data_IF_942150232895
#
_entry.id   IF_942150232895
#
_cell.length_a   1.000
_cell.length_b   1.000
_cell.length_c   1.000
_cell.angle_alpha   90.00
_cell.angle_beta   90.00
_cell.angle_gamma   90.00
#
_symmetry.space_group_name_H-M   'P 1'
#
loop_
_entity.id
_entity.type
_entity.pdbx_description
1 polymer ?
#
# COMPACT_ATOMS: atom_id res chain seq x y z
N UNK A 1 31.75 59.82 9.87
CA UNK A 1 32.57 58.89 9.65
C UNK A 1 32.18 57.75 11.02
N UNK A 2 31.43 56.55 10.87
CA UNK A 2 31.44 55.57 10.56
C UNK A 2 30.03 55.20 10.22
N UNK A 3 30.12 54.64 8.95
CA UNK A 3 28.65 54.28 8.25
C UNK A 3 28.85 52.79 7.59
N UNK A 4 29.59 52.02 7.97
CA UNK A 4 30.27 50.88 7.54
C UNK A 4 30.31 49.51 8.27
N UNK A 5 29.44 49.40 9.30
CA UNK A 5 29.29 47.94 9.89
C UNK A 5 27.96 47.30 10.37
N UNK A 6 27.29 47.06 9.02
CA UNK A 6 25.85 46.73 8.64
C UNK A 6 25.76 45.40 7.87
N UNK A 7 26.86 45.57 6.78
CA UNK A 7 26.67 44.80 5.33
C UNK A 7 27.05 43.56 5.60
N UNK A 8 27.56 42.58 6.31
CA UNK A 8 28.19 41.38 6.46
C UNK A 8 27.84 39.91 6.82
N UNK A 9 26.55 40.78 7.99
CA UNK A 9 25.90 39.43 8.68
C UNK A 9 24.60 38.64 8.08
N UNK A 10 24.42 39.45 6.49
CA UNK A 10 22.68 38.82 5.70
C UNK A 10 23.27 37.44 4.80
N UNK A 11 24.46 37.44 4.47
CA UNK A 11 24.67 36.36 3.49
C UNK A 11 25.49 35.35 3.72
N UNK A 12 26.03 35.63 5.01
CA UNK A 12 26.66 33.91 5.37
C UNK A 12 25.30 33.24 5.96
N UNK A 13 23.95 33.65 6.81
CA UNK A 13 23.00 32.96 6.86
C UNK A 13 22.19 32.12 5.63
N UNK A 14 21.87 32.88 4.32
CA UNK A 14 21.58 32.40 3.46
C UNK A 14 21.94 31.04 2.91
N UNK A 15 23.60 31.32 3.23
CA UNK A 15 23.89 29.86 2.50
C UNK A 15 24.29 28.30 2.96
N UNK A 16 23.68 28.13 4.01
CA UNK A 16 24.25 27.23 5.06
C UNK A 16 22.58 25.87 4.69
N UNK A 17 21.44 26.72 3.67
CA UNK A 17 20.25 25.97 3.89
C UNK A 17 20.39 25.12 2.52
N UNK A 18 21.45 24.95 2.09
CA UNK A 18 21.38 24.02 0.84
C UNK A 18 21.50 22.18 1.56
N UNK A 19 21.40 21.28 0.15
CA UNK A 19 20.59 19.86 0.11
C UNK A 19 20.71 18.97 0.82
N UNK A 20 20.92 19.00 2.26
CA UNK A 20 21.24 17.96 2.81
C UNK A 20 20.00 17.51 3.44
N UNK A 21 18.63 17.96 3.34
CA UNK A 21 17.55 18.06 4.07
C UNK A 21 16.57 17.50 2.88
N UNK A 22 17.18 17.11 1.47
CA UNK A 22 16.37 17.48 0.39
C UNK A 22 16.76 15.85 -0.05
N UNK A 23 18.26 15.31 0.28
CA UNK A 23 18.47 14.01 -0.10
C UNK A 23 17.99 12.87 1.28
N UNK A 24 17.86 13.39 2.52
CA UNK A 24 17.55 12.31 3.79
C UNK A 24 15.88 12.20 3.26
N UNK A 25 14.96 13.35 2.84
CA UNK A 25 13.87 13.37 2.58
C UNK A 25 13.51 12.44 1.66
N UNK A 26 13.93 12.31 0.45
CA UNK A 26 14.28 11.31 -0.76
C UNK A 26 14.62 10.00 -0.33
N UNK A 27 15.85 9.72 0.49
CA UNK A 27 16.10 8.39 0.60
C UNK A 27 14.87 7.84 1.63
N UNK A 28 14.14 8.37 2.62
CA UNK A 28 13.27 7.72 3.23
C UNK A 28 12.05 7.46 2.38
N UNK A 29 11.75 8.10 1.65
CA UNK A 29 10.57 8.53 0.66
C UNK A 29 11.13 6.94 -0.30
N UNK A 30 12.11 6.26 -0.79
CA UNK A 30 13.00 5.16 -1.60
C UNK A 30 12.35 3.90 -0.59
N UNK A 31 12.96 4.42 0.41
CA UNK A 31 12.95 3.26 1.38
C UNK A 31 11.45 2.69 1.99
N UNK A 32 10.45 3.49 1.61
CA UNK A 32 9.13 3.28 1.66
C UNK A 32 8.38 2.54 1.23
N UNK A 33 8.67 2.87 -0.22
CA UNK A 33 8.36 2.50 -1.54
C UNK A 33 8.87 1.14 -1.43
N UNK A 34 10.82 0.83 -1.19
CA UNK A 34 11.07 -0.38 -1.10
C UNK A 34 10.20 -1.46 -0.62
N UNK A 35 9.97 -1.29 0.97
CA UNK A 35 9.57 -1.89 2.24
C UNK A 35 7.92 -2.07 1.14
N UNK A 36 7.12 -1.05 0.85
CA UNK A 36 5.92 -1.77 1.00
C UNK A 36 5.71 -2.71 -0.48
N UNK A 37 6.89 -2.70 -1.65
CA UNK A 37 7.45 -3.62 -2.56
C UNK A 37 7.41 -5.28 -1.93
N UNK A 38 8.14 -4.80 -0.75
CA UNK A 38 8.59 -6.24 -0.08
C UNK A 38 7.56 -6.91 0.27
N UNK A 39 6.75 -6.28 1.14
CA UNK A 39 5.12 -6.43 1.52
C UNK A 39 4.59 -6.99 0.81
N UNK A 40 4.46 -6.52 -0.85
CA UNK A 40 3.85 -7.18 -1.74
C UNK A 40 3.70 -8.44 -1.57
N UNK A 41 5.42 -8.90 -1.95
CA UNK A 41 6.58 -10.17 -1.86
C UNK A 41 5.88 -11.12 -1.17
N UNK A 42 5.89 -10.74 0.36
CA UNK A 42 5.36 -11.33 1.08
C UNK A 42 3.96 -11.51 1.32
N UNK A 43 3.05 -10.50 0.50
CA UNK A 43 1.70 -11.36 0.28
C UNK A 43 1.40 -12.09 -0.10
N UNK A 44 2.03 -12.17 -1.47
CA UNK A 44 2.11 -13.58 -2.61
C UNK A 44 2.26 -14.63 -2.09
N UNK A 45 3.16 -14.86 -0.34
CA UNK A 45 3.64 -16.11 0.32
C UNK A 45 2.03 -16.25 1.06
N UNK A 46 1.20 -15.79 0.89
CA UNK A 46 -0.34 -16.10 1.58
C UNK A 46 -0.77 -16.92 0.62
N UNK A 47 -0.46 -17.13 -0.69
CA UNK A 47 -1.24 -18.38 -1.62
C UNK A 47 -0.51 -19.41 -1.85
N UNK A 48 -1.14 -20.06 -2.50
CA UNK A 48 -0.51 -21.91 -2.85
C UNK A 48 1.17 -21.74 -3.18
N UNK A 49 2.06 -22.15 -3.27
CA UNK A 49 1.83 -23.29 -2.19
C UNK A 49 1.96 -23.31 -1.05
N UNK A 50 2.20 -22.30 -0.25
CA UNK A 50 2.24 -21.60 1.18
C UNK A 50 1.53 -21.78 2.44
N UNK A 51 0.25 -21.01 1.79
CA UNK A 51 -0.96 -21.02 2.16
C UNK A 51 -0.87 -20.24 3.65
N UNK A 52 0.50 -19.37 3.61
CA UNK A 52 0.14 -19.17 4.81
C UNK A 52 -0.58 -17.64 5.22
N UNK A 53 -2.32 -17.94 5.19
CA UNK A 53 -2.87 -16.73 5.60
C UNK A 53 -2.83 -15.39 6.74
N UNK A 54 -1.77 -16.11 7.60
CA UNK A 54 -1.20 -14.43 8.88
C UNK A 54 -0.46 -13.66 8.36
N UNK A 55 0.76 -14.41 7.44
CA UNK A 55 1.42 -13.47 6.72
C UNK A 55 0.52 -12.10 5.61
N UNK A 56 -0.41 -12.44 5.19
CA UNK A 56 -1.25 -11.60 4.12
C UNK A 56 -1.84 -10.42 5.30
N UNK A 57 -1.98 -10.91 6.47
CA UNK A 57 -2.43 -10.27 7.32
C UNK A 57 -1.33 -8.88 7.66
N UNK A 58 0.07 -9.62 8.09
CA UNK A 58 0.70 -9.06 7.94
C UNK A 58 1.11 -7.70 7.46
N UNK A 59 1.23 -8.63 5.89
CA UNK A 59 1.38 -7.50 4.96
C UNK A 59 0.87 -6.49 4.54
N UNK A 60 -0.35 -6.41 4.66
CA UNK A 60 -1.70 -5.58 4.50
C UNK A 60 -1.29 -4.98 5.69
N UNK A 61 -1.32 -5.08 7.16
CA UNK A 61 -1.06 -4.01 7.75
C UNK A 61 -0.12 -3.28 8.14
N UNK A 62 1.46 -4.01 7.67
CA UNK A 62 2.53 -3.32 7.10
C UNK A 62 1.97 -2.09 5.99
N UNK A 63 1.29 -2.46 4.96
CA UNK A 63 0.96 -1.49 3.84
C UNK A 63 0.08 0.10 4.75
N UNK A 64 -0.97 -0.78 5.13
CA UNK A 64 -2.31 -0.02 6.09
C UNK A 64 -1.10 1.21 7.08
N UNK A 65 -0.03 0.76 8.11
CA UNK A 65 1.19 1.42 8.62
C UNK A 65 1.68 2.73 8.01
N UNK A 66 2.06 2.33 6.79
CA UNK A 66 3.21 2.74 6.22
C UNK A 66 1.90 3.82 5.17
N UNK A 67 0.86 4.00 4.46
CA UNK A 67 -0.56 4.63 4.75
C UNK A 67 -0.52 5.80 5.64
N UNK A 68 -0.55 5.38 6.75
CA UNK A 68 -1.26 6.06 7.84
C UNK A 68 -0.34 7.40 8.16
N UNK A 69 1.00 7.02 7.74
CA UNK A 69 2.28 8.01 7.99
C UNK A 69 2.24 8.95 6.51
N UNK A 70 0.99 8.67 6.08
CA UNK A 70 1.04 9.63 4.44
C UNK A 70 0.24 10.90 4.69
N UNK A 71 0.63 12.20 4.19
CA UNK A 71 0.29 13.22 3.90
C UNK A 71 -0.49 13.41 2.55
N UNK A 72 0.13 13.04 1.50
CA UNK A 72 -0.55 13.48 0.13
C UNK A 72 -0.62 11.90 -0.55
N UNK A 73 -2.28 12.48 -1.47
CA UNK A 73 -2.61 11.54 -1.65
C UNK A 73 -1.65 10.30 -2.53
N UNK A 74 -0.51 11.17 -3.74
CA UNK A 74 0.59 10.61 -4.26
C UNK A 74 1.35 9.34 -3.57
N UNK A 75 1.58 9.86 -2.12
CA UNK A 75 2.14 8.86 -2.14
C UNK A 75 1.71 7.43 -1.40
N UNK A 76 0.63 7.93 -0.77
CA UNK A 76 -0.63 7.12 -0.87
C UNK A 76 -0.62 5.77 -1.91
N UNK A 77 -0.87 6.34 -3.13
CA UNK A 77 -1.01 5.89 -4.42
C UNK A 77 0.30 5.25 -4.64
N UNK A 78 1.17 5.93 -4.44
CA UNK A 78 2.49 5.28 -4.70
C UNK A 78 2.90 4.07 -3.69
N UNK A 79 2.45 3.89 -2.39
CA UNK A 79 2.71 2.81 -1.98
C UNK A 79 2.45 1.78 -1.76
N UNK A 80 0.78 1.85 -2.41
CA UNK A 80 -0.30 1.32 -2.90
C UNK A 80 0.07 0.50 -4.41
N UNK A 81 1.07 0.88 -5.23
CA UNK A 81 1.16 0.74 -6.37
C UNK A 81 2.66 -0.20 -5.95
N UNK A 82 3.79 0.52 -5.32
CA UNK A 82 5.05 -0.24 -5.08
C UNK A 82 4.46 -1.83 -4.66
N UNK A 83 3.49 -1.97 -3.56
CA UNK A 83 2.86 -2.72 -2.81
C UNK A 83 2.67 -3.63 -3.77
N UNK A 84 1.73 -3.88 -4.74
CA UNK A 84 0.54 -4.26 -5.93
C UNK A 84 1.90 -4.83 -6.71
N UNK A 85 3.01 -3.96 -7.30
CA UNK A 85 3.83 -4.29 -8.30
C UNK A 85 4.90 -5.74 -7.71
N UNK A 86 5.35 -5.76 -6.41
CA UNK A 86 5.91 -6.87 -5.20
C UNK A 86 4.96 -7.65 -5.75
N UNK A 87 3.48 -7.87 -5.33
CA UNK A 87 2.66 -8.85 -5.60
C UNK A 87 2.01 -9.45 -6.40
N UNK A 88 1.98 -8.41 -7.78
CA UNK A 88 1.87 -8.89 -8.66
C UNK A 88 3.03 -9.60 -9.93
N UNK A 89 3.71 -8.78 -9.50
CA UNK A 89 4.92 -9.65 -10.25
C UNK A 89 6.31 -10.96 -9.70
N UNK A 90 5.50 -11.07 -8.50
CA UNK A 90 5.72 -12.31 -7.59
C UNK A 90 4.88 -13.16 -8.15
N UNK A 91 3.44 -12.98 -8.14
CA UNK A 91 2.54 -13.78 -8.44
C UNK A 91 1.68 -14.20 -9.30
N UNK A 92 2.24 -13.92 -10.55
CA UNK A 92 1.74 -14.10 -11.99
C UNK A 92 3.02 -13.93 -12.76
N UNK A 93 4.51 -13.97 -12.36
CA UNK A 93 5.68 -14.28 -13.43
C UNK A 93 5.17 -15.41 -14.15
N UNK A 94 4.17 -16.77 -14.10
CA UNK A 94 4.11 -17.80 -14.88
C UNK A 94 3.55 -17.49 -16.39
N UNK A 95 2.69 -16.65 -15.99
CA UNK A 95 2.56 -16.03 -17.45
C UNK A 95 3.01 -15.53 -18.35
N UNK A 96 5.00 -15.32 -18.43
CA UNK A 96 5.94 -15.36 -18.97
C UNK A 96 5.88 -17.09 -20.18
N UNK A 97 5.70 -17.65 -19.22
CA UNK A 97 6.18 -19.52 -20.23
C UNK A 97 4.83 -19.18 -20.45
N UNK A 98 3.24 -18.87 -20.58
CA UNK A 98 2.12 -18.95 -21.41
C UNK A 98 2.68 -18.29 -22.60
N UNK A 99 3.20 -16.81 -22.57
CA UNK A 99 3.57 -16.20 -23.71
C UNK A 99 4.61 -16.48 -24.31
N UNK A 100 6.11 -16.91 -23.73
CA UNK A 100 7.34 -17.04 -24.04
C UNK A 100 7.21 -18.53 -24.96
N UNK A 101 6.44 -19.29 -24.51
CA UNK A 101 6.74 -21.00 -24.40
C UNK A 101 5.95 -21.25 -25.55
N UNK A 102 4.83 -20.96 -25.20
CA UNK A 102 3.15 -21.31 -26.16
C UNK A 102 2.92 -20.01 -27.39
N UNK A 103 3.43 -19.03 -26.67
CA UNK A 103 2.92 -18.02 -27.78
C UNK A 103 4.03 -17.42 -28.33
N UNK A 104 5.18 -18.34 -28.55
CA UNK A 104 6.13 -18.10 -29.69
C UNK A 104 6.67 -16.76 -29.28
N UNK A 105 6.08 -15.74 -27.64
CA UNK A 105 6.79 -14.60 -28.55
C UNK A 105 8.53 -13.97 -27.95
N UNK A 106 9.24 -13.60 -28.65
CA UNK A 106 10.21 -13.29 -28.07
C UNK A 106 10.36 -12.87 -26.58
N UNK A 107 11.74 -13.23 -25.91
CA UNK A 107 12.02 -12.99 -24.43
C UNK A 107 11.69 -12.16 -23.65
N UNK A 108 12.28 -10.84 -24.10
CA UNK A 108 12.13 -9.70 -23.80
C UNK A 108 10.42 -8.88 -24.01
N UNK A 109 10.26 -9.39 -24.70
CA UNK A 109 8.49 -9.15 -25.61
C UNK A 109 7.55 -9.57 -24.04
N UNK A 110 7.89 -10.90 -23.87
CA UNK A 110 7.03 -11.46 -22.90
C UNK A 110 7.56 -11.19 -21.52
N UNK A 111 8.47 -10.73 -21.25
CA UNK A 111 8.59 -10.43 -19.95
C UNK A 111 8.60 -8.58 -19.96
N UNK A 112 8.52 -7.76 -20.65
CA UNK A 112 8.02 -6.57 -20.48
C UNK A 112 6.20 -7.07 -20.71
N UNK A 113 5.79 -7.45 -21.31
CA UNK A 113 4.14 -8.29 -21.12
C UNK A 113 3.48 -8.11 -19.54
N UNK A 114 4.81 -9.17 -19.01
CA UNK A 114 4.31 -9.17 -17.85
C UNK A 114 4.35 -8.20 -17.02
N UNK A 115 5.57 -7.09 -16.65
CA UNK A 115 6.04 -6.01 -16.36
C UNK A 115 4.66 -5.11 -16.48
N UNK A 116 4.69 -4.77 -17.74
CA UNK A 116 3.32 -3.97 -17.88
C UNK A 116 1.94 -4.65 -17.68
N UNK A 117 1.68 -5.45 -17.65
CA UNK A 117 0.26 -6.12 -16.67
C UNK A 117 0.45 -6.42 -15.53
N UNK A 118 1.18 -6.50 -14.70
CA UNK A 118 1.69 -6.50 -13.64
C UNK A 118 1.58 -5.05 -12.43
N UNK A 119 2.02 -4.07 -13.48
CA UNK A 119 1.97 -2.78 -13.67
C UNK A 119 0.75 -2.23 -13.44
N UNK A 120 0.01 -2.81 -14.35
CA UNK A 120 -1.67 -2.52 -14.71
C UNK A 120 -2.60 -2.88 -13.29
N UNK A 121 -2.33 -4.24 -13.42
CA UNK A 121 -3.11 -5.01 -11.64
C UNK A 121 -2.62 -3.85 -10.69
N UNK A 122 -1.28 -3.58 -10.43
CA UNK A 122 -0.95 -2.80 -9.33
C UNK A 122 -1.47 -1.44 -9.36
N UNK A 123 -2.65 -0.93 -10.15
CA UNK A 123 -3.44 0.40 -9.91
C UNK A 123 -4.58 0.38 -9.31
N UNK A 124 -4.93 -1.13 -9.16
CA UNK A 124 -6.05 -1.25 -7.73
C UNK A 124 -5.71 -1.42 -6.40
N UNK A 125 -4.56 -1.46 -6.11
CA UNK A 125 -3.91 -1.55 -4.91
C UNK A 125 -3.78 -0.67 -4.44
N UNK A 126 -3.49 0.80 -5.49
CA UNK A 126 -3.03 2.12 -5.93
C UNK A 126 -4.24 3.20 -5.24
N UNK A 127 -5.45 2.61 -5.98
CA UNK A 127 -6.83 2.80 -6.07
C UNK A 127 -7.04 3.22 -5.00
N UNK A 128 -6.91 1.69 -3.53
CA UNK A 128 -7.49 1.66 -2.79
C UNK A 128 -6.79 2.36 -1.70
N UNK A 129 -5.58 2.46 -1.81
CA UNK A 129 -4.73 3.26 -0.89
C UNK A 129 -5.03 4.71 -1.00
N UNK A 130 -5.12 5.55 -2.02
CA UNK A 130 -5.96 7.12 -2.83
C UNK A 130 -7.24 6.78 -1.88
N UNK A 131 -8.09 5.99 -2.75
CA UNK A 131 -9.55 5.68 -1.39
C UNK A 131 -9.10 6.38 -0.52
N UNK A 132 -8.96 5.46 0.35
CA UNK A 132 -8.75 5.11 1.94
C UNK A 132 -7.75 6.35 2.35
N UNK A 133 -6.78 7.00 1.62
CA UNK A 133 -6.51 8.15 2.10
C UNK A 133 -7.36 9.73 1.70
N UNK A 134 -8.06 9.15 1.02
CA UNK A 134 -9.44 10.82 0.70
C UNK A 134 -10.16 10.90 1.94
N UNK A 135 -10.52 9.61 2.18
CA UNK A 135 -11.80 9.29 2.97
C UNK A 135 -11.67 9.34 4.31
N UNK A 136 -10.46 8.84 4.74
CA UNK A 136 -9.79 9.45 6.08
C UNK A 136 -9.17 11.09 6.09
N UNK A 137 -8.55 11.47 5.10
CA UNK A 137 -7.97 12.97 5.05
C UNK A 137 -8.32 14.01 6.10
N UNK A 138 -9.88 14.43 5.40
CA UNK A 138 -10.23 15.42 6.31
C UNK A 138 -9.97 15.45 7.92
N UNK A 139 -10.12 14.00 8.67
CA UNK A 139 -10.14 14.17 9.83
C UNK A 139 -9.23 13.41 10.85
N UNK A 140 -8.10 13.45 9.30
CA UNK A 140 -6.71 13.09 10.51
C UNK A 140 -6.07 14.31 10.83
N UNK A 141 -6.25 15.06 10.01
CA UNK A 141 -5.77 16.33 10.40
C UNK A 141 -6.13 16.87 11.58
N UNK A 142 -7.30 16.56 11.74
CA UNK A 142 -7.73 17.52 13.09
C UNK A 142 -7.96 16.11 14.03
N UNK A 143 -7.76 14.81 14.14
CA UNK A 143 -7.14 14.50 15.24
C UNK A 143 -5.47 14.50 15.01
N UNK A 144 -4.77 14.23 14.63
CA UNK A 144 -3.34 14.71 14.70
C UNK A 144 -3.21 16.25 15.55
N UNK A 145 -3.92 17.26 15.39
CA UNK A 145 -4.22 18.41 16.66
C UNK A 145 -4.29 18.16 17.59
N UNK A 146 -5.03 16.75 18.21
CA UNK A 146 -6.01 16.74 19.27
C UNK A 146 -5.25 14.97 19.86
N UNK A 147 -3.67 15.01 19.33
CA UNK A 147 -2.84 14.19 19.97
C UNK A 147 -3.68 12.46 20.42
N UNK A 148 -5.03 12.01 19.90
CA UNK A 148 -5.29 11.07 20.02
C UNK A 148 -5.79 9.94 19.09
N UNK A 149 -4.76 9.37 18.24
CA UNK A 149 -4.74 8.41 17.51
C UNK A 149 -5.61 7.11 17.80
N UNK A 150 -6.22 7.09 19.16
CA UNK A 150 -6.66 6.23 19.72
C UNK A 150 -8.91 6.48 19.79
N UNK A 151 -8.97 7.27 19.32
CA UNK A 151 -10.37 8.21 18.85
C UNK A 151 -10.97 7.11 17.87
N UNK A 152 -12.15 6.94 18.22
CA UNK A 152 -12.96 6.50 17.14
C UNK A 152 -13.30 6.71 15.74
N UNK A 153 -12.83 7.33 15.26
CA UNK A 153 -12.01 7.67 14.17
C UNK A 153 -10.57 7.03 13.63
N UNK A 154 -9.91 7.08 14.61
CA UNK A 154 -8.78 6.00 14.24
C UNK A 154 -9.22 3.82 14.34
N UNK A 155 -9.38 3.98 15.69
CA UNK A 155 -9.84 2.62 15.64
C UNK A 155 -11.10 2.01 14.70
N UNK A 156 -12.15 2.83 14.72
CA UNK A 156 -13.02 2.15 13.72
C UNK A 156 -13.49 3.38 12.21
N UNK A 157 -13.53 3.87 12.09
CA UNK A 157 -13.65 4.52 10.78
C UNK A 157 -12.68 4.86 9.74
N UNK A 158 -11.46 4.76 10.41
CA UNK A 158 -10.55 4.54 9.11
C UNK A 158 -9.87 2.61 8.99
N UNK A 159 -9.82 1.91 9.64
CA UNK A 159 -10.04 0.73 9.50
C UNK A 159 -10.96 -0.04 8.53
N UNK A 160 -12.37 0.14 8.82
CA UNK A 160 -13.45 0.23 7.78
C UNK A 160 -13.28 1.08 6.38
N UNK A 161 -12.71 1.76 6.04
CA UNK A 161 -12.74 2.72 5.09
C UNK A 161 -11.64 1.70 4.07
N UNK A 162 -10.95 1.18 5.02
CA UNK A 162 -9.52 0.65 4.13
C UNK A 162 -9.95 -0.95 3.42
N UNK A 163 -10.91 -1.79 4.48
CA UNK A 163 -11.69 -2.78 3.90
C UNK A 163 -12.73 -2.80 2.91
N UNK A 164 -13.43 -1.32 2.82
CA UNK A 164 -14.08 -0.71 2.06
C UNK A 164 -13.52 -0.61 0.93
N UNK A 165 -12.42 0.11 0.83
CA UNK A 165 -11.58 0.43 -0.34
C UNK A 165 -11.44 -0.29 -1.30
N UNK A 166 -10.30 -1.56 -0.17
CA UNK A 166 -9.79 -2.66 -0.70
C UNK A 166 -10.85 -3.59 -1.70
N UNK A 167 -12.15 -4.29 -0.88
CA UNK A 167 -12.61 -4.77 -1.72
C UNK A 167 -13.51 -4.48 -2.67
N UNK A 168 -13.55 -3.13 -2.85
CA UNK A 168 -14.33 -2.32 -3.79
C UNK A 168 -13.65 -2.09 -5.33
N UNK A 169 -12.24 -2.06 -4.99
CA UNK A 169 -11.18 -2.04 -6.16
C UNK A 169 -11.11 -3.61 -6.22
N UNK A 170 -10.89 -4.63 -5.64
CA UNK A 170 -10.55 -5.81 -6.01
C UNK A 170 -11.53 -6.57 -6.77
N UNK A 171 -12.98 -6.17 -6.31
CA UNK A 171 -14.48 -6.36 -7.25
C UNK A 171 -14.19 -5.55 -8.66
N UNK A 172 -13.65 -4.40 -8.60
CA UNK A 172 -13.16 -3.65 -9.89
C UNK A 172 -12.34 -4.62 -10.94
N UNK A 173 -11.00 -4.93 -10.08
CA UNK A 173 -9.99 -5.46 -10.74
C UNK A 173 -10.84 -7.01 -11.27
N UNK A 174 -11.66 -7.53 -11.43
CA UNK A 174 -12.46 -8.51 -11.44
C UNK A 174 -13.10 -8.63 -12.49
N UNK A 175 -14.14 -6.97 -12.26
CA UNK A 175 -15.08 -6.45 -13.81
C UNK A 175 -14.06 -5.97 -15.03
N UNK A 176 -13.43 -5.19 -14.76
CA UNK A 176 -13.00 -3.72 -15.76
C UNK A 176 -12.11 -4.73 -16.67
N UNK A 177 -12.38 -4.07 -17.92
CA UNK A 177 -11.79 -4.93 -18.97
C UNK A 177 -12.01 -6.61 -19.18
N UNK A 178 -12.94 -6.65 -19.37
CA UNK A 178 -13.32 -8.41 -18.74
C UNK A 178 -12.98 -9.39 -17.36
N UNK A 179 -12.03 -8.04 -16.60
CA UNK A 179 -11.34 -8.70 -15.05
C UNK A 179 -10.11 -9.78 -15.19
N UNK A 180 -9.61 -9.42 -14.31
CA UNK A 180 -8.24 -10.49 -14.22
C UNK A 180 -8.34 -10.95 -12.12
N UNK A 181 -9.21 -11.54 -11.95
CA UNK A 181 -9.45 -11.60 -10.48
C UNK A 181 -8.19 -12.51 -9.72
N UNK A 182 -7.26 -12.62 -10.44
CA UNK A 182 -6.12 -13.63 -10.07
C UNK A 182 -5.37 -13.37 -8.86
N UNK A 183 -5.26 -13.84 -8.07
CA UNK A 183 -4.47 -13.39 -6.29
C UNK A 183 -5.43 -12.69 -5.66
N UNK A 184 -6.78 -13.19 -6.18
CA UNK A 184 -7.95 -12.28 -5.55
C UNK A 184 -7.64 -12.92 -3.67
N UNK A 185 -7.87 -11.55 -2.80
CA UNK A 185 -6.93 -11.33 -1.63
C UNK A 185 -7.99 -12.31 -0.34
N UNK A 186 -9.02 -12.43 -0.91
CA UNK A 186 -10.22 -13.78 0.37
C UNK A 186 -9.42 -15.17 -0.21
N UNK A 187 -8.92 -15.65 -1.07
CA UNK A 187 -8.21 -16.33 -1.27
C UNK A 187 -7.19 -17.36 -0.35
N UNK A 188 -6.32 -16.55 0.22
CA UNK A 188 -5.38 -16.60 1.03
C UNK A 188 -6.12 -16.79 2.73
N UNK A 189 -7.41 -16.94 2.85
CA UNK A 189 -8.17 -17.29 4.12
C UNK A 189 -8.97 -18.10 3.61
N UNK A 190 -8.90 -18.80 2.64
CA UNK A 190 -9.55 -21.02 2.77
C UNK A 190 -9.44 -21.55 3.79
N UNK A 191 -8.46 -21.89 4.64
CA UNK A 191 -8.34 -22.76 5.28
C UNK A 191 -7.74 -21.79 6.79
N UNK A 192 -7.76 -20.61 6.65
CA UNK A 192 -7.58 -19.35 7.92
C UNK A 192 -9.22 -19.51 8.95
N UNK A 193 -9.23 -18.22 10.53
CA UNK A 193 -10.23 -18.17 10.39
C UNK A 193 -11.36 -17.38 10.13
N UNK A 194 -11.16 -16.92 9.01
CA UNK A 194 -11.98 -16.43 8.15
C UNK A 194 -12.58 -17.09 7.28
N UNK A 195 -12.17 -18.08 7.06
CA UNK A 195 -12.86 -19.10 6.30
C UNK A 195 -14.79 -19.81 6.01
N UNK A 196 -14.69 -19.44 7.43
CA UNK A 196 -16.48 -19.58 8.22
C UNK A 196 -17.37 -18.53 7.18
N UNK A 197 -16.64 -17.42 6.64
CA UNK A 197 -16.91 -16.13 6.34
C UNK A 197 -17.51 -16.37 4.87
N UNK A 198 -17.15 -17.09 4.39
CA UNK A 198 -17.01 -17.31 2.64
C UNK A 198 -18.26 -17.49 2.25
N UNK A 199 -19.15 -17.81 2.89
CA UNK A 199 -20.62 -18.54 2.13
C UNK A 199 -21.02 -16.99 2.53
N UNK A 200 -21.10 -16.11 2.89
CA UNK A 200 -21.56 -15.06 3.92
C UNK A 200 -21.53 -13.84 2.64
N UNK A 201 -20.15 -13.45 2.80
CA UNK A 201 -19.65 -12.57 2.30
C UNK A 201 -19.10 -12.91 0.74
N UNK A 202 -18.85 -14.44 0.72
CA UNK A 202 -17.91 -14.44 -0.97
C UNK A 202 -16.63 -13.96 -0.84
N UNK A 203 -15.88 -14.05 -1.84
CA UNK A 203 -14.07 -14.16 -1.91
C UNK A 203 -13.97 -12.31 -1.66
N UNK A 204 -14.86 -11.47 -2.61
CA UNK A 204 -14.30 -10.11 -2.32
C UNK A 204 -14.41 -9.54 -0.90
N UNK A 205 -15.73 -10.08 -0.23
CA UNK A 205 -16.10 -9.78 1.22
C UNK A 205 -14.86 -10.03 2.15
N UNK A 206 -14.26 -11.46 1.56
CA UNK A 206 -13.13 -11.71 2.91
C UNK A 206 -11.69 -11.01 2.57
N UNK A 207 -11.79 -10.51 0.95
CA UNK A 207 -10.61 -9.59 1.17
C UNK A 207 -11.06 -8.50 2.10
N UNK A 208 -11.84 -7.86 1.88
CA UNK A 208 -12.41 -6.30 2.43
C UNK A 208 -11.90 -6.72 4.32
N UNK A 209 -12.65 -7.83 4.74
CA UNK A 209 -12.46 -8.13 5.95
C UNK A 209 -11.37 -8.44 6.49
N UNK A 210 -10.48 -8.82 5.96
CA UNK A 210 -9.32 -9.12 5.96
C UNK A 210 -8.11 -7.74 5.95
N UNK A 211 -8.36 -6.82 5.39
CA UNK A 211 -7.95 -5.68 4.92
C UNK A 211 -8.44 -4.69 6.15
N UNK A 212 -9.93 -5.11 6.34
CA UNK A 212 -10.15 -4.11 7.55
C UNK A 212 -9.52 -5.06 9.12
N UNK A 213 -8.60 -6.00 9.48
CA UNK A 213 -8.49 -6.66 10.62
C UNK A 213 -7.05 -6.19 10.65
N UNK A 214 -6.07 -6.19 9.32
CA UNK A 214 -5.21 -6.05 8.67
C UNK A 214 -4.91 -4.23 9.28
N UNK A 215 -6.07 -3.43 8.78
CA UNK A 215 -5.89 -1.84 9.33
C UNK A 215 -5.93 -1.86 10.35
N UNK A 216 -6.62 -3.03 11.86
CA UNK A 216 -6.89 -2.49 12.83
C UNK A 216 -5.95 -2.90 13.50
N UNK A 217 -5.30 -3.51 13.34
CA UNK A 217 -3.76 -4.10 13.93
C UNK A 217 -2.57 -3.08 13.64
N UNK A 218 -2.91 -2.50 12.25
CA UNK A 218 -1.89 -1.29 12.46
C UNK A 218 -1.88 0.04 13.08
N UNK A 219 -3.50 0.27 13.23
CA UNK A 219 -3.95 1.45 14.27
C UNK A 219 -3.73 0.87 15.70
N UNK A 220 -4.04 0.04 16.02
CA UNK A 220 -3.76 -0.48 17.61
C UNK A 220 -2.11 -0.81 18.02
N UNK A 221 -1.52 -1.15 17.16
CA UNK A 221 0.06 -1.20 17.29
C UNK A 221 0.70 0.53 17.31
N UNK A 222 0.03 1.57 17.04
CA UNK A 222 0.59 2.91 17.35
C UNK A 222 -0.57 3.49 18.55
N UNK A 223 -1.53 2.90 18.44
CA UNK A 223 -2.02 3.26 20.54
C UNK A 223 -1.29 2.60 21.44
N UNK A 224 -0.55 1.73 21.36
CA UNK A 224 0.40 0.90 22.39
C UNK A 224 1.65 1.63 22.22
N UNK A 225 2.26 2.92 21.21
CA UNK A 225 3.67 3.12 21.26
C UNK A 225 3.06 4.54 21.92
N UNK A 226 4.25 4.81 23.15
CA UNK A 226 4.22 5.70 23.46
C UNK A 226 4.91 6.47 22.60
N UNK A 227 4.61 8.42 23.11
CA UNK A 227 5.01 9.29 22.27
C UNK A 227 6.56 9.26 22.74
#
# INVERSE_FOLDING_TARGET
MKRLAQGWNGAAAAELDTPLTDTRRGRARWGRLLLAGVLGVAHTQAFAPRDWWWLQLLALAGLAALLFDTRRVRDAAALGYAFGLGWFLSGIWWLYISMHVYGEMPAWMAALAVLLFSGYLALYPALAAAAWHRATAPRRFASAASGSCAGWFGLVAAPLAFGAAWGLTEWLRGVIFTGFPWLGSGYAHTDGPLAGYAPLLGVYGIGALAALCAAWLAALARVVRPA
#
